data_IF_017141125485
#
_entry.id   IF_017141125485
#
_cell.length_a   1.000
_cell.length_b   1.000
_cell.length_c   1.000
_cell.angle_alpha   90.00
_cell.angle_beta   90.00
_cell.angle_gamma   90.00
#
_symmetry.space_group_name_H-M   'P 1'
#
loop_
_entity.id
_entity.type
_entity.pdbx_description
1 polymer ?
#
# COMPACT_ATOMS: atom_id res chain seq x y z
N UNK A 1 16.55 24.64 -28.24
CA UNK A 1 16.67 23.51 -27.81
C UNK A 1 15.16 22.27 -27.31
N UNK A 2 14.18 23.51 -27.57
CA UNK A 2 12.61 23.22 -26.92
C UNK A 2 12.05 22.06 -27.98
N UNK A 3 12.69 21.79 -28.86
CA UNK A 3 11.37 21.26 -29.97
C UNK A 3 12.19 19.49 -29.63
N UNK A 4 13.20 18.97 -29.31
CA UNK A 4 13.33 17.73 -29.13
C UNK A 4 12.67 17.09 -27.98
N UNK A 5 11.85 17.73 -27.22
CA UNK A 5 11.23 17.24 -25.88
C UNK A 5 9.51 16.95 -26.60
N UNK A 6 9.43 17.74 -27.53
CA UNK A 6 7.64 17.09 -28.22
C UNK A 6 7.86 15.80 -29.09
N UNK A 7 8.90 15.73 -29.47
CA UNK A 7 8.81 14.60 -30.49
C UNK A 7 9.20 13.34 -29.85
N UNK A 8 9.84 13.23 -28.92
CA UNK A 8 9.50 11.95 -27.91
C UNK A 8 8.10 11.41 -27.01
N UNK A 9 7.82 12.52 -26.88
CA UNK A 9 6.81 12.45 -26.09
C UNK A 9 5.37 12.48 -27.16
N UNK A 10 5.56 12.75 -28.69
CA UNK A 10 4.45 12.22 -29.44
C UNK A 10 4.00 10.75 -29.64
N UNK A 11 2.67 10.86 -29.15
CA UNK A 11 1.79 9.63 -29.78
C UNK A 11 1.86 8.63 -28.51
N UNK A 12 2.73 9.68 -27.30
CA UNK A 12 2.45 8.19 -25.98
C UNK A 12 1.21 8.45 -25.16
N UNK A 13 0.04 7.61 -25.58
CA UNK A 13 -1.49 8.00 -24.91
C UNK A 13 -0.80 7.04 -23.49
N UNK A 14 -1.78 7.52 -22.72
CA UNK A 14 -1.87 6.58 -21.29
C UNK A 14 -3.51 5.70 -21.61
N UNK A 15 -3.41 4.24 -21.41
CA UNK A 15 -4.51 3.78 -22.02
C UNK A 15 -4.92 3.48 -20.61
N UNK A 16 -6.13 3.26 -20.05
CA UNK A 16 -6.88 2.53 -18.97
C UNK A 16 -7.91 1.68 -18.87
N UNK A 17 -7.82 0.04 -18.88
CA UNK A 17 -8.95 -1.01 -18.51
C UNK A 17 -9.20 -0.44 -17.06
N UNK A 18 -10.45 -0.51 -17.25
CA UNK A 18 -11.55 -0.84 -16.12
C UNK A 18 -12.48 -2.13 -16.23
N UNK A 19 -12.93 -2.85 -14.90
CA UNK A 19 -13.57 -3.98 -14.64
C UNK A 19 -15.42 -3.13 -14.95
N UNK A 20 -15.90 -4.11 -14.91
CA UNK A 20 -17.08 -4.04 -14.61
C UNK A 20 -17.91 -2.93 -13.58
N UNK A 21 -16.92 -2.62 -12.49
CA UNK A 21 -17.04 -2.55 -11.64
C UNK A 21 -16.79 -0.84 -11.82
N UNK A 22 -16.09 -0.35 -12.84
CA UNK A 22 -15.28 0.79 -12.94
C UNK A 22 -13.91 1.14 -12.24
N UNK A 23 -14.03 -0.06 -11.70
CA UNK A 23 -12.65 -0.27 -11.04
C UNK A 23 -11.28 -0.36 -12.25
N UNK A 24 -9.94 0.48 -12.07
CA UNK A 24 -8.85 0.39 -12.97
C UNK A 24 -8.20 -1.26 -12.41
N UNK A 25 -8.23 -1.88 -13.44
CA UNK A 25 -7.31 -3.23 -13.36
C UNK A 25 -5.71 -2.76 -14.08
N UNK A 26 -5.96 -2.35 -15.11
CA UNK A 26 -4.71 -1.78 -15.44
C UNK A 26 -4.24 -0.33 -16.46
N UNK A 27 -3.09 -0.05 -16.21
CA UNK A 27 -2.91 1.00 -16.68
C UNK A 27 -1.92 0.97 -17.55
N UNK A 28 -2.21 1.20 -18.78
CA UNK A 28 -0.93 1.33 -19.77
C UNK A 28 -0.55 2.80 -19.94
N UNK A 29 1.04 2.85 -19.54
CA UNK A 29 1.83 3.78 -20.04
C UNK A 29 3.08 3.69 -21.32
N UNK A 30 2.34 4.42 -22.65
CA UNK A 30 3.72 4.26 -23.86
C UNK A 30 5.00 5.20 -23.87
N UNK A 31 5.90 4.54 -23.76
CA UNK A 31 7.21 5.80 -23.80
C UNK A 31 7.57 5.49 -24.96
N UNK A 32 9.25 6.60 -24.80
CA UNK A 32 9.98 6.81 -25.77
C UNK A 32 11.15 7.15 -24.86
N UNK A 33 12.15 6.84 -25.21
CA UNK A 33 13.59 7.14 -24.14
C UNK A 33 14.36 8.32 -26.00
N UNK A 34 14.43 7.97 -26.82
CA UNK A 34 14.66 8.32 -28.25
C UNK A 34 13.69 8.47 -29.30
N UNK A 35 13.93 9.69 -29.90
CA UNK A 35 13.02 10.29 -30.90
C UNK A 35 12.84 8.77 -32.31
N UNK A 36 12.45 8.59 -32.46
CA UNK A 36 12.05 7.65 -34.08
C UNK A 36 11.89 5.87 -33.25
N UNK A 37 12.57 5.66 -32.01
CA UNK A 37 12.38 4.55 -31.82
C UNK A 37 10.93 3.72 -31.49
N UNK A 38 10.42 2.99 -31.52
CA UNK A 38 9.25 2.27 -31.15
C UNK A 38 8.86 1.98 -29.88
N UNK A 39 7.56 2.74 -29.44
CA UNK A 39 6.95 2.89 -27.99
C UNK A 39 7.43 1.94 -27.42
N UNK A 40 7.47 1.72 -26.07
CA UNK A 40 8.12 0.97 -25.05
C UNK A 40 6.15 0.90 -24.39
N UNK A 41 5.60 -0.20 -24.02
CA UNK A 41 4.55 -0.11 -22.96
C UNK A 41 5.36 -0.37 -21.55
N UNK A 42 4.61 0.39 -20.82
CA UNK A 42 4.50 0.44 -19.52
C UNK A 42 3.19 -0.16 -18.56
N UNK A 43 2.94 -1.25 -18.01
CA UNK A 43 1.69 -1.64 -17.70
C UNK A 43 1.82 -1.71 -16.28
N UNK A 44 1.32 -1.07 -15.57
CA UNK A 44 0.56 -1.34 -14.15
C UNK A 44 -0.29 -2.09 -14.30
N UNK A 45 -0.68 -3.07 -13.16
CA UNK A 45 -1.90 -4.25 -12.90
C UNK A 45 -2.13 -4.05 -11.50
N UNK A 46 -3.52 -4.42 -11.37
CA UNK A 46 -4.28 -4.29 -10.02
C UNK A 46 -5.04 -5.35 -10.26
N UNK A 47 -5.25 -6.37 -9.20
CA UNK A 47 -6.42 -6.78 -8.81
C UNK A 47 -7.37 -6.53 -7.42
N UNK A 48 -8.74 -6.51 -7.70
CA UNK A 48 -9.44 -6.59 -6.51
C UNK A 48 -10.19 -7.39 -5.79
N UNK A 49 -10.51 -7.32 -4.66
CA UNK A 49 -11.06 -8.31 -4.12
C UNK A 49 -13.06 -8.16 -4.34
N UNK A 50 -14.16 -9.03 -4.01
CA UNK A 50 -15.43 -8.91 -4.51
C UNK A 50 -15.69 -7.41 -3.71
N UNK A 51 -15.36 -7.04 -2.80
CA UNK A 51 -15.50 -5.92 -1.81
C UNK A 51 -14.92 -4.46 -3.13
N UNK A 52 -14.18 -4.84 -4.09
CA UNK A 52 -13.43 -3.66 -4.68
C UNK A 52 -12.30 -3.11 -3.78
N UNK A 53 -11.84 -3.72 -3.28
CA UNK A 53 -10.29 -3.66 -2.08
C UNK A 53 -9.00 -4.37 -2.69
N UNK A 54 -8.49 -3.12 -3.20
CA UNK A 54 -6.89 -3.77 -3.97
C UNK A 54 -6.33 -4.55 -2.87
N UNK A 55 -6.17 -5.87 -4.02
CA UNK A 55 -5.41 -6.89 -3.21
C UNK A 55 -4.22 -7.48 -3.76
N UNK A 56 -4.02 -6.74 -5.07
CA UNK A 56 -2.82 -7.26 -5.51
C UNK A 56 -2.24 -6.01 -6.55
N UNK A 57 -1.35 -5.39 -6.62
CA UNK A 57 -0.74 -4.26 -7.31
C UNK A 57 0.64 -5.13 -7.70
N UNK A 58 0.94 -4.93 -9.15
CA UNK A 58 2.12 -5.19 -10.23
C UNK A 58 2.45 -3.77 -11.00
N UNK A 59 3.62 -3.21 -10.85
CA UNK A 59 4.54 -2.50 -11.53
C UNK A 59 4.62 -2.70 -12.43
N UNK A 60 5.06 -1.41 -13.99
CA UNK A 60 5.47 -2.30 -15.19
C UNK A 60 7.13 -3.50 -15.21
N UNK A 61 7.57 -3.31 -14.19
CA UNK A 61 8.92 -4.25 -14.06
C UNK A 61 8.24 -5.25 -13.55
N UNK A 62 7.53 -5.72 -12.94
CA UNK A 62 7.13 -6.89 -12.02
C UNK A 62 6.09 -7.40 -12.66
N UNK A 63 5.32 -6.61 -13.35
CA UNK A 63 3.97 -7.20 -14.92
C UNK A 63 4.63 -7.91 -16.25
N UNK A 64 5.76 -6.82 -16.77
CA UNK A 64 6.52 -7.85 -18.00
C UNK A 64 6.93 -8.56 -17.30
N UNK A 65 7.97 -9.34 -16.28
CA UNK A 65 8.69 -10.49 -15.81
C UNK A 65 7.97 -11.33 -15.22
N UNK A 66 6.67 -11.26 -14.45
CA UNK A 66 4.99 -12.13 -14.71
C UNK A 66 4.87 -12.88 -16.12
N UNK A 67 4.98 -12.22 -16.96
CA UNK A 67 4.20 -12.70 -18.34
C UNK A 67 5.11 -13.99 -19.15
N UNK A 68 6.68 -13.99 -18.66
CA UNK A 68 7.72 -14.84 -18.67
C UNK A 68 7.83 -15.84 -17.51
N UNK A 69 7.73 -15.81 -16.49
CA UNK A 69 7.75 -16.01 -15.24
C UNK A 69 6.82 -16.43 -14.27
N UNK A 70 6.43 -17.87 -14.27
CA UNK A 70 4.62 -17.71 -13.59
C UNK A 70 4.85 -17.90 -12.20
N UNK A 71 5.93 -17.24 -11.05
CA UNK A 71 6.31 -17.29 -9.77
C UNK A 71 7.02 -15.66 -9.46
N UNK A 72 6.77 -14.92 -9.94
CA UNK A 72 7.03 -13.48 -10.11
C UNK A 72 6.31 -12.76 -9.27
N UNK A 73 6.49 -12.29 -8.13
CA UNK A 73 5.80 -11.79 -6.53
C UNK A 73 5.26 -10.71 -7.29
N UNK A 74 4.03 -9.76 -6.70
CA UNK A 74 3.38 -8.74 -6.76
C UNK A 74 4.56 -7.90 -6.36
N UNK A 75 4.13 -6.75 -6.29
CA UNK A 75 4.86 -5.02 -5.53
C UNK A 75 4.04 -5.18 -4.40
N UNK A 76 3.05 -5.32 -3.98
CA UNK A 76 1.93 -5.56 -3.29
C UNK A 76 1.33 -6.71 -3.03
N UNK A 77 0.87 -7.21 -1.85
CA UNK A 77 -0.25 -8.07 -1.45
C UNK A 77 -0.83 -7.58 -0.19
N UNK A 78 -2.18 -7.53 -0.19
CA UNK A 78 -3.25 -6.70 0.52
C UNK A 78 -4.20 -8.33 1.18
N UNK A 79 -4.41 -8.41 2.73
CA UNK A 79 -5.60 -9.17 2.83
C UNK A 79 -6.59 -8.15 3.80
N UNK A 80 -7.45 -8.16 3.97
CA UNK A 80 -8.55 -7.19 4.45
C UNK A 80 -9.09 -8.46 5.86
N UNK A 81 -9.35 -7.85 6.98
CA UNK A 81 -10.47 -8.18 7.21
C UNK A 81 -12.27 -8.09 6.55
N UNK A 82 -12.87 -8.58 7.51
CA UNK A 82 -14.20 -8.47 7.12
C UNK A 82 -14.69 -7.19 6.92
N UNK A 83 -14.37 -6.75 7.75
CA UNK A 83 -14.70 -4.79 8.44
C UNK A 83 -13.90 -4.05 7.45
N UNK A 84 -13.19 -4.28 6.43
CA UNK A 84 -12.31 -3.64 5.69
C UNK A 84 -10.95 -3.31 5.97
N UNK A 85 -10.20 -3.65 7.44
CA UNK A 85 -9.37 -3.06 7.71
C UNK A 85 -8.20 -3.91 7.24
N UNK A 86 -6.92 -3.51 6.66
CA UNK A 86 -5.65 -4.14 6.44
C UNK A 86 -4.88 -5.28 7.50
N UNK A 87 -5.35 -6.44 7.65
CA UNK A 87 -4.59 -7.48 8.25
C UNK A 87 -3.25 -7.55 7.76
N UNK A 88 -3.27 -8.21 6.47
CA UNK A 88 -1.93 -8.82 6.37
C UNK A 88 -1.36 -7.56 5.17
N UNK A 89 -0.33 -7.08 4.97
CA UNK A 89 0.46 -6.41 3.73
C UNK A 89 1.57 -7.19 3.42
N UNK A 90 2.23 -7.38 2.76
CA UNK A 90 3.30 -7.66 1.80
C UNK A 90 3.86 -7.13 0.52
N UNK A 91 5.24 -7.05 0.85
CA UNK A 91 5.97 -5.56 -0.04
C UNK A 91 7.14 -6.45 -0.35
N UNK A 92 7.28 -6.22 -2.03
CA UNK A 92 9.04 -6.58 -2.16
C UNK A 92 10.06 -6.02 -2.05
N UNK A 93 9.77 -4.75 -1.52
CA UNK A 93 10.84 -3.17 -0.98
C UNK A 93 10.59 -3.85 0.62
N UNK A 94 9.52 -3.15 1.14
CA UNK A 94 9.47 -3.69 2.91
C UNK A 94 9.18 -4.88 3.67
N UNK A 95 9.31 -6.17 2.66
CA UNK A 95 8.65 -7.04 3.60
C UNK A 95 7.13 -7.33 4.00
N UNK A 96 6.96 -7.96 4.82
CA UNK A 96 5.68 -7.99 5.31
C UNK A 96 5.02 -7.20 6.82
N UNK A 97 4.32 -6.94 6.96
CA UNK A 97 3.11 -6.39 8.16
C UNK A 97 1.73 -7.34 8.45
N UNK A 98 1.82 -7.50 9.53
CA UNK A 98 0.61 -8.21 10.18
C UNK A 98 0.66 -7.50 11.36
N UNK A 99 -1.38 -7.01 11.12
CA UNK A 99 -1.85 -6.13 12.21
C UNK A 99 -2.81 -6.92 12.77
N UNK A 100 -2.91 -6.80 14.24
CA UNK A 100 -4.10 -7.50 15.04
C UNK A 100 -4.64 -5.85 15.25
N UNK A 101 -6.31 -6.27 15.17
CA UNK A 101 -6.96 -5.08 15.05
C UNK A 101 -8.27 -5.32 16.08
N UNK A 102 -8.21 -4.57 17.23
CA UNK A 102 -9.26 -4.43 17.93
C UNK A 102 -10.71 -4.60 17.80
N UNK A 103 -11.94 -4.67 18.95
CA UNK A 103 -13.25 -4.76 18.07
C UNK A 103 -13.82 -3.09 17.42
N UNK A 104 -12.82 -2.22 18.05
CA UNK A 104 -13.65 -0.72 17.51
C UNK A 104 -12.61 -0.16 16.92
N UNK A 105 -11.75 -1.24 15.66
CA UNK A 105 -10.89 -0.93 14.77
C UNK A 105 -9.56 -0.10 14.95
N UNK A 106 -9.54 -0.53 16.62
CA UNK A 106 -8.14 0.17 17.08
C UNK A 106 -7.26 -0.80 16.56
N UNK A 107 -5.80 -0.32 16.52
CA UNK A 107 -4.93 -1.05 16.22
C UNK A 107 -4.34 -1.87 17.68
N UNK A 108 -4.22 -3.19 18.32
CA UNK A 108 -4.07 -4.01 19.10
C UNK A 108 -2.43 -4.14 18.75
N UNK A 109 -1.57 -4.86 17.81
CA UNK A 109 -0.46 -5.31 17.76
C UNK A 109 -0.05 -5.05 16.47
N UNK A 110 1.29 -4.95 16.20
CA UNK A 110 1.70 -4.98 14.90
C UNK A 110 3.34 -6.08 14.57
N UNK A 111 3.18 -6.60 13.69
CA UNK A 111 4.53 -7.54 13.59
C UNK A 111 5.00 -7.63 11.93
N UNK A 112 6.32 -7.53 12.62
CA UNK A 112 6.96 -7.18 10.49
C UNK A 112 8.17 -8.37 10.05
N UNK A 113 8.36 -8.19 8.81
CA UNK A 113 9.22 -9.42 8.74
C UNK A 113 10.92 -9.17 8.98
N UNK A 114 10.90 -7.93 9.90
CA UNK A 114 12.09 -7.71 11.05
C UNK A 114 12.28 -8.59 12.50
N UNK A 115 10.96 -9.32 12.54
CA UNK A 115 10.74 -9.70 13.78
C UNK A 115 10.60 -8.86 14.92
N UNK A 116 9.75 -7.36 14.64
CA UNK A 116 9.63 -6.09 15.36
C UNK A 116 8.05 -6.89 15.63
N UNK A 117 7.86 -6.67 17.06
CA UNK A 117 6.39 -7.06 17.50
C UNK A 117 6.42 -5.32 18.06
N UNK A 118 5.47 -4.60 18.31
CA UNK A 118 4.89 -3.62 18.52
C UNK A 118 3.26 -3.53 19.11
N UNK A 119 3.26 -3.57 20.69
CA UNK A 119 1.95 -3.56 21.07
C UNK A 119 1.33 -2.36 21.75
N UNK A 120 -0.11 -1.87 21.42
CA UNK A 120 -0.64 -0.47 21.72
C UNK A 120 -1.85 -1.07 22.96
N UNK A 121 -1.33 -0.15 24.28
CA UNK A 121 -2.53 -0.26 24.78
C UNK A 121 -3.63 1.03 25.10
N UNK A 122 -4.41 0.79 25.36
CA UNK A 122 -5.73 1.83 25.16
C UNK A 122 -6.06 2.21 26.90
N UNK A 123 -7.01 3.07 26.68
CA UNK A 123 -7.62 3.74 28.29
C UNK A 123 -8.97 3.20 27.69
N UNK A 124 -10.04 3.09 28.89
CA UNK A 124 -11.60 3.32 28.69
C UNK A 124 -11.86 3.97 27.52
N UNK A 125 -11.56 5.26 27.43
CA UNK A 125 -12.00 5.60 26.09
C UNK A 125 -11.21 5.47 24.80
N UNK A 126 -11.01 4.42 24.49
CA UNK A 126 -9.96 4.11 23.46
C UNK A 126 -8.41 4.51 23.16
N UNK A 127 -8.03 5.81 23.64
CA UNK A 127 -7.08 6.70 23.37
C UNK A 127 -6.19 5.47 23.48
N UNK A 128 -4.52 6.01 23.34
CA UNK A 128 -3.50 4.83 23.05
C UNK A 128 -3.03 5.68 24.30
N UNK A 129 -2.23 4.59 25.21
CA UNK A 129 -2.06 5.23 26.39
C UNK A 129 -0.57 4.44 26.78
N UNK A 130 -0.37 3.15 25.61
CA UNK A 130 1.59 3.35 25.99
C UNK A 130 1.65 2.24 24.54
N UNK A 131 3.10 2.40 23.62
CA UNK A 131 3.27 1.38 22.55
C UNK A 131 4.83 1.07 23.66
N UNK A 132 4.33 -0.41 23.35
CA UNK A 132 5.89 -1.48 24.08
C UNK A 132 6.19 -1.82 22.89
N UNK A 133 7.54 -1.64 22.11
CA UNK A 133 7.97 -2.34 21.28
C UNK A 133 9.23 -3.49 21.82
N UNK A 134 8.92 -4.61 21.29
CA UNK A 134 10.14 -6.06 21.63
C UNK A 134 10.24 -6.15 23.24
N UNK A 135 8.94 -5.72 23.82
CA UNK A 135 8.83 -5.88 25.17
C UNK A 135 9.07 -4.60 26.39
N UNK A 136 9.75 -3.92 25.51
CA UNK A 136 9.78 -2.20 26.21
C UNK A 136 9.09 -1.18 26.10
N UNK A 137 8.57 -0.56 26.64
CA UNK A 137 7.61 0.88 26.54
C UNK A 137 8.77 1.45 26.32
N UNK A 138 8.01 2.31 24.95
CA UNK A 138 8.76 3.02 24.43
C UNK A 138 7.87 4.44 23.34
N UNK A 139 6.54 4.51 24.35
CA UNK A 139 6.21 5.52 24.23
C UNK A 139 5.04 5.75 25.42
N UNK A 140 4.66 6.63 25.83
CA UNK A 140 3.55 6.71 26.74
C UNK A 140 2.89 8.18 26.84
N UNK A 141 1.77 8.01 26.52
CA UNK A 141 0.84 9.03 26.36
C UNK A 141 -0.17 9.41 27.67
N UNK A 142 -0.47 10.27 28.46
CA UNK A 142 -0.85 11.41 29.35
C UNK A 142 -2.22 11.84 29.07
N UNK A 143 -3.23 11.99 29.51
CA UNK A 143 -4.21 13.04 28.54
C UNK A 143 -4.91 13.68 30.15
N UNK A 144 -4.84 15.07 29.58
CA UNK A 144 -5.44 16.07 30.56
C UNK A 144 -6.69 15.61 31.19
N UNK A 145 -6.66 15.64 32.12
CA UNK A 145 -8.66 16.04 32.32
C UNK A 145 -9.57 17.01 32.05
N UNK A 146 -10.91 16.64 32.59
CA UNK A 146 -11.64 17.89 32.21
C UNK A 146 -11.67 18.89 32.54
N UNK A 147 -10.13 19.38 33.57
CA UNK A 147 -10.24 20.20 34.62
C UNK A 147 -9.13 21.47 33.67
N UNK A 148 -9.58 23.15 33.33
CA UNK A 148 -8.93 23.34 32.79
C UNK A 148 -7.15 23.93 32.59
N UNK A 149 -6.84 23.51 33.80
CA UNK A 149 -5.78 23.54 34.17
C UNK A 149 -4.51 22.59 34.02
N UNK A 150 -5.39 20.85 33.24
CA UNK A 150 -4.52 20.12 32.68
C UNK A 150 -4.32 20.55 30.83
N UNK A 151 -4.76 21.41 30.04
CA UNK A 151 -5.02 21.33 29.07
C UNK A 151 -3.86 22.38 28.57
N UNK A 152 -2.42 21.86 28.57
CA UNK A 152 -1.65 22.34 27.34
C UNK A 152 -0.93 21.49 26.85
#
# INVERSE_FOLDING_TARGET
MKVMSSIVHSNTPLLVVIDPRALVVRSVQFCRTVAGQPLAARVTHQRYDRAGRPVVGRDPRLFSRSETEAQTPANRVVRFSLSGAALLSESVDSGWRLNLMGEAGQLLESCDGRGTQRLMEYDSSLRPVSVTEQGLVVERLAYGGADAAEHN
#
